data_IF_561897039761
#
_entry.id   IF_561897039761
#
_cell.length_a   1.000
_cell.length_b   1.000
_cell.length_c   1.000
_cell.angle_alpha   90.00
_cell.angle_beta   90.00
_cell.angle_gamma   90.00
#
_symmetry.space_group_name_H-M   'P 1'
#
loop_
_entity.id
_entity.type
_entity.pdbx_description
1 polymer ?
#
# COMPACT_ATOMS: atom_id res chain seq x y z
N UNK A 1 28.86 -17.15 10.13
CA UNK A 1 28.15 -15.87 9.18
C UNK A 1 26.86 -15.61 9.39
N UNK A 2 26.51 -14.88 10.20
CA UNK A 2 24.78 -14.50 10.05
C UNK A 2 24.35 -13.13 9.49
N UNK A 3 23.84 -13.46 8.61
CA UNK A 3 22.79 -12.59 7.58
C UNK A 3 21.86 -11.70 8.41
N UNK A 4 22.24 -10.09 9.14
CA UNK A 4 21.20 -9.69 9.16
C UNK A 4 20.41 -9.23 8.09
N UNK A 5 19.13 -9.86 7.94
CA UNK A 5 17.93 -9.14 6.97
C UNK A 5 17.69 -7.75 7.59
N UNK A 6 18.21 -6.81 6.90
CA UNK A 6 17.82 -5.43 7.19
C UNK A 6 16.45 -5.25 6.82
N UNK A 7 15.38 -5.42 7.57
CA UNK A 7 14.41 -4.86 7.29
C UNK A 7 14.82 -3.38 6.87
N UNK A 8 13.76 -2.98 6.03
CA UNK A 8 14.15 -1.47 5.28
C UNK A 8 13.12 -1.03 6.36
N UNK A 9 13.41 0.46 6.92
CA UNK A 9 13.24 1.46 7.65
C UNK A 9 12.58 2.75 6.97
N UNK A 10 11.36 2.92 6.88
CA UNK A 10 11.31 4.14 6.40
C UNK A 10 10.59 5.16 6.82
N UNK A 11 11.39 6.78 7.32
CA UNK A 11 10.77 7.74 7.79
C UNK A 11 10.11 8.24 7.21
N UNK A 12 8.63 8.52 8.29
CA UNK A 12 7.36 9.49 7.97
C UNK A 12 7.66 9.88 9.06
N UNK A 13 7.94 11.64 9.27
CA UNK A 13 7.43 12.39 10.11
C UNK A 13 7.96 12.07 11.62
N UNK A 14 9.52 11.57 11.77
CA UNK A 14 10.65 11.45 12.55
C UNK A 14 10.35 10.08 13.06
N UNK A 15 9.32 9.36 13.28
CA UNK A 15 9.21 7.47 13.73
C UNK A 15 9.65 6.93 12.16
N UNK A 16 10.69 6.04 12.32
CA UNK A 16 10.92 5.05 11.84
C UNK A 16 10.29 3.84 12.43
N UNK A 17 8.85 3.56 11.53
CA UNK A 17 8.19 2.21 11.11
C UNK A 17 8.74 1.32 10.47
N UNK A 18 8.91 0.16 10.86
CA UNK A 18 9.08 -0.92 10.11
C UNK A 18 8.13 -1.13 8.76
N UNK A 19 8.76 -1.14 7.79
CA UNK A 19 7.85 -1.30 6.56
C UNK A 19 6.52 -2.37 6.60
N UNK A 20 6.64 -3.74 7.40
CA UNK A 20 6.00 -4.58 7.35
C UNK A 20 4.65 -4.33 7.93
N UNK A 21 4.98 -3.48 8.65
CA UNK A 21 3.83 -3.13 10.33
C UNK A 21 2.26 -1.80 9.36
N UNK A 22 2.86 -1.52 7.83
CA UNK A 22 1.95 -0.04 7.86
C UNK A 22 1.19 -0.51 6.90
N UNK A 23 0.70 -2.07 6.42
CA UNK A 23 -0.45 -2.86 5.86
C UNK A 23 -0.13 -2.12 3.98
N UNK A 24 -1.23 -2.30 4.03
CA UNK A 24 -1.43 -2.28 2.04
C UNK A 24 -1.47 -0.84 1.91
N UNK A 25 -0.66 -0.39 0.97
CA UNK A 25 -1.16 1.36 0.27
C UNK A 25 -3.01 0.82 -0.45
N UNK A 26 -3.27 2.18 -0.62
CA UNK A 26 -4.21 2.70 -1.56
C UNK A 26 -4.24 3.01 -2.38
N UNK A 27 -4.72 2.45 -3.34
CA UNK A 27 -4.14 3.87 -5.08
C UNK A 27 -5.79 4.36 -4.90
N UNK A 28 -5.96 6.14 -4.97
CA UNK A 28 -7.09 6.72 -5.18
C UNK A 28 -7.71 6.45 -6.93
N UNK A 29 -8.42 6.91 -6.94
CA UNK A 29 -8.77 7.24 -8.31
C UNK A 29 -8.23 8.35 -9.07
N UNK A 30 -7.47 9.85 -8.49
CA UNK A 30 -6.73 10.24 -9.23
C UNK A 30 -5.22 9.97 -9.47
N UNK A 31 -5.40 8.43 -8.97
CA UNK A 31 -3.79 8.05 -8.63
C UNK A 31 -3.24 7.82 -7.25
N UNK A 32 -3.77 9.01 -6.62
CA UNK A 32 -2.51 9.59 -4.95
C UNK A 32 -2.43 8.31 -4.50
N UNK A 33 -1.68 8.37 -3.27
CA UNK A 33 -0.97 6.77 -2.52
C UNK A 33 -1.68 7.41 -1.22
N UNK A 34 -2.85 6.39 -0.73
CA UNK A 34 -3.12 6.77 0.98
C UNK A 34 -2.59 5.46 2.17
N UNK A 35 -2.18 5.45 2.34
CA UNK A 35 -2.21 4.29 4.09
C UNK A 35 -2.86 4.49 4.28
N UNK A 36 -3.21 3.29 5.25
CA UNK A 36 -4.33 3.00 6.63
C UNK A 36 -3.81 3.07 7.73
N UNK A 37 -4.17 4.40 8.18
CA UNK A 37 -3.35 5.20 9.71
C UNK A 37 -4.08 3.61 10.62
N UNK A 38 -4.97 3.62 10.92
CA UNK A 38 -5.07 2.51 12.04
C UNK A 38 -5.03 1.44 11.20
N UNK A 39 -4.50 1.23 10.80
CA UNK A 39 -4.17 -0.30 10.21
C UNK A 39 -3.60 -1.43 11.49
N UNK A 40 -2.43 -0.76 12.80
CA UNK A 40 -2.05 -1.47 13.56
C UNK A 40 -2.72 -2.11 14.80
N UNK A 41 -4.15 -1.56 14.75
CA UNK A 41 -5.18 -1.74 15.58
C UNK A 41 -6.14 -2.64 15.04
N UNK A 42 -5.80 -2.87 13.46
CA UNK A 42 -6.74 -4.12 13.24
C UNK A 42 -6.26 -5.78 13.60
N UNK A 43 -7.32 -6.30 14.10
CA UNK A 43 -7.54 -7.20 14.29
C UNK A 43 -7.15 -8.49 13.05
N UNK A 44 -6.23 -9.54 12.79
CA UNK A 44 -5.79 -10.12 11.78
C UNK A 44 -6.91 -10.70 10.69
N UNK A 45 -8.33 -11.02 11.30
CA UNK A 45 -9.27 -11.03 10.41
C UNK A 45 -9.41 -9.76 9.71
N UNK A 46 -9.53 -8.61 10.54
CA UNK A 46 -10.08 -7.54 9.68
C UNK A 46 -8.57 -7.21 8.54
N UNK A 47 -7.48 -7.24 9.17
CA UNK A 47 -6.12 -7.34 8.01
C UNK A 47 -6.56 -8.13 7.00
N UNK A 48 -6.71 -9.49 6.82
CA UNK A 48 -7.59 -10.46 5.86
C UNK A 48 -8.38 -10.06 4.66
N UNK A 49 -9.52 -9.51 5.84
CA UNK A 49 -10.56 -9.19 4.91
C UNK A 49 -10.14 -7.33 4.30
N UNK A 50 -9.70 -6.11 4.55
CA UNK A 50 -8.97 -5.48 4.11
C UNK A 50 -8.16 -5.18 2.98
N UNK A 51 -7.40 -6.31 3.18
CA UNK A 51 -5.84 -6.33 2.84
C UNK A 51 -6.53 -6.92 0.70
N UNK A 52 -7.51 -8.06 1.09
CA UNK A 52 -8.24 -8.43 -0.08
C UNK A 52 -9.13 -7.75 -1.10
N UNK A 53 -9.83 -6.71 -0.72
CA UNK A 53 -10.08 -5.85 -0.96
C UNK A 53 -9.39 -4.84 -1.38
N UNK A 54 -8.50 -4.12 -0.81
CA UNK A 54 -7.84 -3.31 -1.48
C UNK A 54 -6.93 -3.47 -2.96
N UNK A 55 -6.12 -4.61 -2.57
CA UNK A 55 -5.44 -5.58 -3.55
C UNK A 55 -6.59 -5.45 -4.53
N UNK A 56 -7.54 -6.30 -4.75
CA UNK A 56 -8.67 -5.95 -5.55
C UNK A 56 -8.88 -4.85 -6.29
N UNK A 57 -9.26 -3.95 -5.34
CA UNK A 57 -9.39 -2.03 -6.00
C UNK A 57 -8.42 -1.50 -6.16
N UNK A 58 -7.25 -1.77 -6.13
CA UNK A 58 -5.78 -0.96 -6.45
C UNK A 58 -5.60 -1.90 -7.91
N UNK A 59 -6.15 -2.78 -7.94
CA UNK A 59 -5.76 -4.07 -9.86
C UNK A 59 -6.48 -3.00 -10.56
N UNK A 60 -8.17 -2.55 -10.29
CA UNK A 60 -8.82 -2.15 -10.92
C UNK A 60 -8.26 -0.82 -11.27
N UNK A 61 -7.74 -0.08 -10.32
CA UNK A 61 -7.84 1.57 -10.09
C UNK A 61 -6.76 1.76 -11.31
N UNK A 62 -4.91 0.58 -11.11
CA UNK A 62 -3.96 1.22 -11.82
C UNK A 62 -4.56 0.72 -13.61
N UNK A 63 -4.83 -0.07 -13.72
CA UNK A 63 -5.64 -0.82 -14.69
C UNK A 63 -6.17 0.40 -15.31
N UNK A 64 -7.61 1.04 -15.17
CA UNK A 64 -7.81 2.22 -15.28
C UNK A 64 -6.64 3.20 -15.81
N UNK A 65 -6.30 3.81 -14.87
CA UNK A 65 -5.21 4.75 -15.00
C UNK A 65 -3.86 4.68 -16.04
N UNK A 66 -3.71 3.15 -16.38
CA UNK A 66 -2.61 2.94 -17.34
C UNK A 66 -3.53 3.05 -19.20
N UNK A 67 -4.78 2.49 -18.79
CA UNK A 67 -5.63 2.78 -19.84
C UNK A 67 -5.73 3.94 -19.93
N UNK A 68 -5.46 5.20 -18.95
CA UNK A 68 -6.46 6.33 -19.61
C UNK A 68 -4.77 7.33 -20.14
N UNK A 69 -3.33 6.67 -19.10
CA UNK A 69 -2.03 7.61 -19.42
C UNK A 69 -1.72 6.97 -20.89
N UNK A 70 -1.91 5.89 -21.81
CA UNK A 70 -2.02 5.19 -23.00
C UNK A 70 -2.46 6.12 -23.83
N UNK A 71 -3.90 6.40 -23.47
CA UNK A 71 -5.05 6.93 -24.80
C UNK A 71 -4.55 8.84 -25.01
N UNK A 72 -4.03 9.31 -23.77
CA UNK A 72 -3.53 10.65 -23.81
C UNK A 72 -2.19 10.72 -24.41
N UNK A 73 -1.24 9.16 -24.90
CA UNK A 73 0.02 9.52 -25.78
C UNK A 73 -0.21 9.30 -26.82
N UNK A 74 -1.66 8.62 -27.63
CA UNK A 74 -1.98 8.62 -28.89
C UNK A 74 -2.19 9.87 -29.77
#
# INVERSE_FOLDING_TARGET
MAEMSAVPNVTVGGTSVALEHLGPIVVQLDGSLMRITDWATKTDHEKETISRVISKRNKTRLEALQASQNADLD
#
